data_IF_935680086745
#
_entry.id   IF_935680086745
#
_cell.length_a   1.000
_cell.length_b   1.000
_cell.length_c   1.000
_cell.angle_alpha   90.00
_cell.angle_beta   90.00
_cell.angle_gamma   90.00
#
_symmetry.space_group_name_H-M   'P 1'
#
loop_
_entity.id
_entity.type
_entity.pdbx_description
1 polymer ?
#
# COMPACT_ATOMS: atom_id res chain seq x y z
N UNK A 1 -14.28 19.34 -36.61
CA UNK A 1 -15.02 18.63 -35.99
C UNK A 1 -14.03 17.26 -35.59
N UNK A 2 -13.72 16.99 -36.41
CA UNK A 2 -12.02 15.54 -36.10
C UNK A 2 -10.52 16.19 -35.55
N UNK A 3 -10.22 17.58 -35.96
CA UNK A 3 -8.94 17.51 -35.19
C UNK A 3 -8.94 18.37 -34.24
N UNK A 4 -10.66 18.83 -33.67
CA UNK A 4 -10.40 19.06 -31.70
C UNK A 4 -10.64 17.60 -31.40
N UNK A 5 -11.28 16.69 -31.88
CA UNK A 5 -11.72 15.75 -31.80
C UNK A 5 -10.18 14.95 -30.83
N UNK A 6 -9.23 14.99 -32.21
CA UNK A 6 -7.51 14.96 -32.03
C UNK A 6 -7.01 15.63 -30.57
N UNK A 7 -7.13 16.79 -30.62
CA UNK A 7 -6.65 17.72 -30.24
C UNK A 7 -7.12 17.20 -28.33
N UNK A 8 -7.94 16.92 -28.42
CA UNK A 8 -8.77 16.78 -26.72
C UNK A 8 -8.57 15.52 -26.46
N UNK A 9 -8.24 14.28 -27.03
CA UNK A 9 -7.67 12.65 -27.00
C UNK A 9 -6.31 13.26 -26.73
N UNK A 10 -5.40 13.91 -27.54
CA UNK A 10 -3.87 14.10 -27.12
C UNK A 10 -3.68 14.71 -26.01
N UNK A 11 -4.53 15.74 -25.56
CA UNK A 11 -4.14 16.45 -24.39
C UNK A 11 -4.71 15.57 -23.08
N UNK A 12 -5.75 14.67 -22.99
CA UNK A 12 -6.11 13.98 -22.21
C UNK A 12 -5.38 12.44 -21.75
N UNK A 13 -4.28 12.79 -22.97
CA UNK A 13 -3.12 11.15 -22.77
C UNK A 13 -1.75 11.71 -22.54
N UNK A 14 -1.56 12.44 -23.15
CA UNK A 14 -0.39 13.32 -22.96
C UNK A 14 0.37 13.47 -21.60
N UNK A 15 -0.63 14.40 -20.79
CA UNK A 15 -0.35 14.80 -19.25
C UNK A 15 0.06 13.17 -18.02
N UNK A 16 -0.85 11.98 -18.38
CA UNK A 16 -0.76 11.27 -17.19
C UNK A 16 0.51 10.63 -17.62
N UNK A 17 0.58 10.09 -19.07
CA UNK A 17 1.20 9.64 -19.60
C UNK A 17 3.05 10.17 -19.17
N UNK A 18 3.57 11.64 -19.31
CA UNK A 18 4.15 12.51 -18.93
C UNK A 18 5.01 12.11 -17.46
N UNK A 19 3.40 12.03 -16.94
CA UNK A 19 3.28 11.74 -15.25
C UNK A 19 3.88 10.84 -14.97
N UNK A 20 3.37 9.61 -15.57
CA UNK A 20 3.72 8.57 -15.70
C UNK A 20 5.59 8.25 -15.35
N UNK A 21 5.79 8.40 -16.39
CA UNK A 21 7.51 8.82 -17.13
C UNK A 21 8.23 9.44 -16.08
N UNK A 22 7.86 10.32 -15.36
CA UNK A 22 8.57 10.99 -14.10
C UNK A 22 8.50 10.48 -12.99
N UNK A 23 7.44 9.53 -12.81
CA UNK A 23 7.26 8.64 -11.54
C UNK A 23 8.69 7.78 -11.90
N UNK A 24 8.15 6.83 -12.61
CA UNK A 24 8.74 5.98 -13.75
C UNK A 24 10.62 6.28 -13.70
N UNK A 25 11.28 7.40 -13.90
CA UNK A 25 12.28 7.70 -13.75
C UNK A 25 12.74 8.35 -12.01
N UNK A 26 11.75 8.32 -11.55
CA UNK A 26 12.16 9.03 -9.85
C UNK A 26 12.34 7.75 -9.41
N UNK A 27 11.68 6.51 -9.87
CA UNK A 27 11.54 5.16 -9.13
C UNK A 27 12.82 4.64 -9.39
N UNK A 28 13.60 4.52 -10.70
CA UNK A 28 14.73 4.06 -11.04
C UNK A 28 15.94 4.70 -10.41
N UNK A 29 16.06 5.97 -10.50
CA UNK A 29 16.71 7.00 -9.61
C UNK A 29 16.84 6.46 -8.30
N UNK A 30 15.67 6.49 -7.29
CA UNK A 30 15.95 5.79 -6.21
C UNK A 30 16.40 4.24 -5.82
N UNK A 31 15.99 4.13 -6.78
CA UNK A 31 16.22 2.25 -6.68
C UNK A 31 17.96 2.39 -6.74
N UNK A 32 18.88 3.02 -7.73
CA UNK A 32 20.14 3.43 -7.54
C UNK A 32 20.68 3.66 -6.50
N UNK A 33 19.92 5.15 -5.95
CA UNK A 33 20.19 5.37 -5.07
C UNK A 33 20.16 4.89 -3.62
N UNK A 34 19.42 3.28 -3.39
CA UNK A 34 19.39 2.42 -2.41
C UNK A 34 20.70 1.78 -2.54
N UNK A 35 21.18 1.61 -3.48
CA UNK A 35 22.31 0.45 -3.62
C UNK A 35 23.91 1.26 -3.38
N UNK A 36 23.86 2.45 -3.22
CA UNK A 36 24.74 3.08 -3.46
C UNK A 36 25.58 3.96 -2.10
N UNK A 37 26.52 3.77 -1.54
CA UNK A 37 27.28 4.02 -0.46
C UNK A 37 26.89 5.62 -0.33
N UNK A 38 27.04 5.79 0.99
CA UNK A 38 26.98 5.57 2.26
C UNK A 38 25.47 5.17 2.57
N UNK A 39 25.59 3.82 3.78
CA UNK A 39 24.20 3.26 3.34
C UNK A 39 23.54 3.92 5.19
N UNK A 40 22.80 4.18 5.37
CA UNK A 40 21.81 4.84 6.34
C UNK A 40 21.26 3.83 7.01
N UNK A 41 21.83 2.87 7.91
CA UNK A 41 21.07 1.70 8.38
C UNK A 41 19.65 1.86 9.13
N UNK A 42 20.59 3.31 10.03
CA UNK A 42 19.28 3.93 11.65
C UNK A 42 18.29 4.42 10.43
N UNK A 43 18.71 5.58 9.54
CA UNK A 43 17.25 5.85 8.68
C UNK A 43 16.72 4.67 8.10
N UNK A 44 16.93 3.71 7.50
CA UNK A 44 16.11 2.38 7.19
C UNK A 44 15.21 1.68 8.44
N UNK A 45 16.39 1.55 9.61
CA UNK A 45 15.35 0.85 10.68
C UNK A 45 14.55 2.03 11.18
N UNK A 46 14.65 2.94 11.31
CA UNK A 46 13.65 3.98 11.46
C UNK A 46 12.45 3.93 10.65
N UNK A 47 12.28 3.87 9.47
CA UNK A 47 11.45 3.80 8.42
C UNK A 47 10.87 2.57 8.73
N UNK A 48 11.10 1.75 8.94
CA UNK A 48 10.96 0.28 9.01
C UNK A 48 10.12 0.42 10.32
N UNK A 49 10.54 0.58 11.46
CA UNK A 49 9.59 1.10 12.40
C UNK A 49 8.14 1.51 12.46
N UNK A 50 8.58 2.79 11.65
CA UNK A 50 7.22 3.89 11.01
C UNK A 50 6.07 2.96 10.60
N UNK A 51 6.70 2.59 9.41
CA UNK A 51 6.28 1.97 8.63
C UNK A 51 5.13 0.74 8.94
N UNK A 52 5.97 -0.12 9.29
CA UNK A 52 5.84 -1.48 10.58
C UNK A 52 5.05 -1.00 11.52
N UNK A 53 6.04 -0.69 12.63
CA UNK A 53 5.21 -0.80 13.91
C UNK A 53 3.83 0.62 13.55
N UNK A 54 3.58 1.32 13.58
CA UNK A 54 2.43 2.10 13.07
C UNK A 54 1.70 2.02 12.65
N UNK A 55 1.25 0.78 11.79
CA UNK A 55 0.39 0.04 10.74
C UNK A 55 -0.26 -0.95 11.61
N UNK A 56 0.68 -1.60 12.52
CA UNK A 56 0.28 -3.02 13.71
C UNK A 56 -1.44 -2.57 13.82
N UNK A 57 -1.42 -1.37 14.53
CA UNK A 57 -3.14 -1.39 15.35
C UNK A 57 -4.10 -1.81 14.29
N UNK A 58 -4.24 -0.68 12.97
CA UNK A 58 -4.91 -1.12 12.15
C UNK A 58 -5.28 -2.54 11.85
N UNK A 59 -3.86 -3.15 10.97
CA UNK A 59 -4.12 -4.43 10.59
C UNK A 59 -4.73 -5.44 11.60
N UNK A 60 -4.15 -5.55 12.90
CA UNK A 60 -4.63 -6.40 14.23
C UNK A 60 -6.31 -6.00 14.39
N UNK A 61 -6.82 -4.65 14.45
CA UNK A 61 -8.26 -4.41 14.21
C UNK A 61 -8.84 -4.82 13.16
N UNK A 62 -8.51 -4.91 11.90
CA UNK A 62 -8.95 -5.61 10.76
C UNK A 62 -8.72 -6.73 10.80
N UNK A 63 -8.11 -7.56 10.74
CA UNK A 63 -7.87 -8.83 10.96
C UNK A 63 -8.43 -10.03 12.14
N UNK A 64 -8.80 -9.36 12.90
CA UNK A 64 -9.50 -9.85 14.17
C UNK A 64 -11.18 -9.79 13.81
N UNK A 65 -11.34 -8.40 13.51
CA UNK A 65 -12.72 -8.42 12.97
C UNK A 65 -13.56 -9.69 11.51
N UNK A 66 -12.60 -9.14 11.02
CA UNK A 66 -12.49 -9.93 9.37
C UNK A 66 -12.48 -11.21 9.93
N UNK A 67 -11.71 -11.91 10.86
CA UNK A 67 -11.58 -13.05 11.01
C UNK A 67 -12.78 -13.92 11.76
N UNK A 68 -13.36 -13.17 12.85
CA UNK A 68 -14.73 -13.06 13.74
C UNK A 68 -15.76 -13.40 12.69
N UNK A 69 -16.25 -12.30 11.69
CA UNK A 69 -17.35 -12.62 11.23
C UNK A 69 -16.65 -13.55 10.00
N UNK A 70 -15.70 -14.31 8.92
CA UNK A 70 -15.59 -15.22 8.41
C UNK A 70 -16.14 -16.87 9.29
N UNK A 71 -15.76 -16.63 10.64
CA UNK A 71 -15.69 -17.83 11.54
C UNK A 71 -17.29 -17.77 11.37
N UNK A 72 -17.80 -16.98 12.02
CA UNK A 72 -19.56 -16.96 12.21
C UNK A 72 -20.12 -17.32 10.65
N UNK A 73 -19.90 -16.45 10.02
CA UNK A 73 -20.48 -17.53 8.12
C UNK A 73 -20.01 -18.43 7.69
N UNK A 74 -18.52 -18.90 7.86
CA UNK A 74 -18.42 -20.69 7.53
C UNK A 74 -19.40 -21.38 9.09
N UNK A 75 -19.07 -21.19 10.51
CA UNK A 75 -20.18 -21.76 10.94
C UNK A 75 -21.61 -21.79 10.75
N UNK A 76 -22.27 -20.77 10.66
CA UNK A 76 -23.59 -21.11 9.99
C UNK A 76 -23.99 -21.51 8.58
N UNK A 77 -23.00 -21.16 7.49
CA UNK A 77 -22.79 -22.66 6.61
C UNK A 77 -22.74 -23.57 6.25
N UNK A 78 -21.80 -24.19 7.32
CA UNK A 78 -21.23 -25.57 7.62
C UNK A 78 -22.27 -26.22 8.37
N UNK A 79 -23.19 -25.55 9.56
CA UNK A 79 -24.08 -26.42 10.13
C UNK A 79 -25.28 -27.28 9.40
N UNK A 80 -25.61 -26.36 8.27
CA UNK A 80 -26.55 -26.99 7.62
C UNK A 80 -25.97 -27.88 7.07
N UNK A 81 -25.09 -28.57 6.81
CA UNK A 81 -24.00 -30.12 6.39
C UNK A 81 -24.11 -30.46 7.54
N UNK A 82 -24.07 -30.37 8.45
CA UNK A 82 -23.64 -31.32 9.74
C UNK A 82 -21.81 -30.78 10.11
N UNK A 83 -21.05 -30.37 9.22
CA UNK A 83 -19.73 -30.24 9.04
C UNK A 83 -19.06 -28.86 9.64
N UNK A 84 -19.77 -28.89 10.99
CA UNK A 84 -19.04 -27.88 11.86
C UNK A 84 -18.22 -27.54 12.49
N UNK A 85 -16.99 -29.25 12.26
CA UNK A 85 -15.67 -29.37 12.31
C UNK A 85 -14.69 -28.82 11.59
N UNK A 86 -15.08 -28.40 10.25
CA UNK A 86 -14.43 -27.87 9.24
C UNK A 86 -14.17 -26.64 9.24
N UNK A 87 -15.53 -25.66 10.40
CA UNK A 87 -15.26 -24.67 10.05
C UNK A 87 -13.29 -23.64 10.60
N UNK A 88 -12.74 -24.25 11.78
CA UNK A 88 -11.50 -23.73 11.96
C UNK A 88 -10.27 -23.59 10.75
N UNK A 89 -10.58 -25.06 9.65
CA UNK A 89 -9.47 -25.52 8.85
C UNK A 89 -9.76 -24.29 7.49
N UNK A 90 -10.93 -24.08 7.43
CA UNK A 90 -11.78 -23.23 6.78
C UNK A 90 -10.85 -22.06 6.48
N UNK A 91 -11.64 -21.07 7.99
CA UNK A 91 -11.05 -19.95 8.75
C UNK A 91 -9.46 -20.00 8.47
N UNK A 92 -8.62 -20.72 8.86
CA UNK A 92 -7.31 -21.18 8.95
C UNK A 92 -6.55 -20.68 7.53
N UNK A 93 -6.96 -21.50 6.88
CA UNK A 93 -6.86 -21.48 5.26
C UNK A 93 -6.75 -20.23 4.55
N UNK A 94 -8.46 -19.72 4.26
CA UNK A 94 -8.60 -18.62 3.98
C UNK A 94 -7.66 -17.26 4.33
N UNK A 95 -7.94 -17.21 5.75
CA UNK A 95 -7.05 -16.03 6.32
C UNK A 95 -5.54 -16.19 6.01
N UNK A 96 -4.44 -17.49 5.71
CA UNK A 96 -3.69 -17.09 5.65
C UNK A 96 -3.40 -17.54 4.39
N UNK A 97 -3.68 -17.99 3.42
CA UNK A 97 -3.76 -17.75 1.99
C UNK A 97 -3.86 -16.66 0.87
N UNK A 98 -4.85 -15.92 1.40
CA UNK A 98 -5.46 -14.80 0.58
C UNK A 98 -6.49 -13.54 1.45
N UNK A 99 -6.60 -13.68 2.38
CA UNK A 99 -7.18 -12.38 3.65
C UNK A 99 -6.48 -12.00 4.13
N UNK A 100 -5.54 -12.26 4.75
CA UNK A 100 -4.42 -12.23 5.07
C UNK A 100 -3.24 -10.95 4.91
N UNK A 101 -2.88 -11.68 3.47
CA UNK A 101 -1.75 -11.32 3.07
C UNK A 101 -2.41 -9.84 2.29
N UNK A 102 -3.61 -10.14 1.56
CA UNK A 102 -4.55 -8.57 0.68
C UNK A 102 -4.95 -7.84 1.75
N UNK A 103 -5.59 -7.92 3.01
CA UNK A 103 -5.67 -6.91 3.87
C UNK A 103 -4.65 -6.24 4.24
N UNK A 104 -3.42 -7.16 4.61
CA UNK A 104 -2.40 -6.33 5.12
C UNK A 104 -1.92 -5.42 4.17
N UNK A 105 -1.75 -5.72 2.83
CA UNK A 105 -0.99 -5.36 2.03
C UNK A 105 -1.32 -3.62 1.50
N UNK A 106 -3.17 -3.83 1.70
CA UNK A 106 -3.95 -3.07 1.26
C UNK A 106 -4.09 -1.92 2.26
N UNK A 107 -3.98 -2.54 3.47
CA UNK A 107 -4.00 -1.49 4.65
C UNK A 107 -2.81 -0.75 4.97
N UNK A 108 -1.68 -1.64 4.78
CA UNK A 108 -0.17 -0.90 4.86
C UNK A 108 -0.01 0.31 4.24
N UNK A 109 -0.11 -0.08 2.98
CA UNK A 109 -0.19 0.69 1.32
C UNK A 109 -0.67 1.79 2.04
N UNK A 110 -2.16 1.68 2.16
CA UNK A 110 -3.28 3.03 2.27
C UNK A 110 -2.81 4.05 3.21
N UNK A 111 -2.23 3.22 4.73
CA UNK A 111 -1.81 3.75 5.95
C UNK A 111 -0.59 5.06 5.55
N UNK A 112 0.39 4.01 4.89
CA UNK A 112 2.25 4.50 5.24
C UNK A 112 1.96 5.34 3.92
N UNK A 113 1.25 4.76 2.85
CA UNK A 113 1.63 5.63 1.29
C UNK A 113 0.80 7.17 1.52
N UNK A 114 -0.05 7.51 1.98
CA UNK A 114 -0.59 8.32 2.75
C UNK A 114 0.15 9.55 3.59
N UNK A 115 0.46 9.35 4.56
CA UNK A 115 1.81 9.24 5.71
C UNK A 115 2.78 9.99 4.76
N UNK A 116 3.61 8.94 3.91
CA UNK A 116 4.66 9.51 3.71
C UNK A 116 4.42 10.47 2.31
N UNK A 117 2.95 10.80 1.57
CA UNK A 117 3.10 11.52 0.59
C UNK A 117 2.87 12.82 1.67
N UNK A 118 2.02 12.88 2.71
CA UNK A 118 1.54 14.05 3.25
C UNK A 118 3.03 14.65 4.12
N UNK A 119 3.87 13.73 4.61
CA UNK A 119 5.23 14.14 4.73
C UNK A 119 6.54 14.86 3.55
N UNK A 120 6.05 14.05 2.47
CA UNK A 120 7.25 14.99 1.30
C UNK A 120 6.24 16.34 0.67
N UNK A 121 5.06 16.31 0.81
CA UNK A 121 4.59 16.96 0.81
C UNK A 121 4.69 18.46 1.48
N UNK A 122 4.78 18.39 2.71
CA UNK A 122 5.24 19.05 3.99
C UNK A 122 6.97 19.42 3.45
N UNK A 123 7.34 18.94 3.36
CA UNK A 123 8.64 18.69 2.69
C UNK A 123 8.96 19.89 1.69
N UNK A 124 8.27 19.53 0.66
CA UNK A 124 8.00 20.41 -0.58
C UNK A 124 7.59 22.04 -0.22
N UNK A 125 6.59 22.15 1.10
CA UNK A 125 6.12 23.30 1.11
C UNK A 125 6.89 24.22 1.90
N UNK A 126 7.70 23.49 2.80
CA UNK A 126 8.63 24.08 3.63
C UNK A 126 10.08 23.80 2.98
N UNK A 127 10.46 23.67 1.81
CA UNK A 127 11.73 23.97 0.79
C UNK A 127 12.43 23.36 1.31
N UNK A 128 12.35 22.34 1.94
CA UNK A 128 12.99 21.82 2.44
C UNK A 128 14.02 20.71 1.46
N UNK A 129 13.18 20.32 0.48
CA UNK A 129 13.76 19.76 -0.93
C UNK A 129 14.22 20.15 -1.83
N UNK A 130 14.32 21.35 -1.83
CA UNK A 130 15.18 22.17 -2.26
C UNK A 130 16.15 22.72 -2.07
N UNK A 131 16.35 22.55 -0.74
CA UNK A 131 17.29 23.15 -0.10
C UNK A 131 18.56 22.05 -0.09
N UNK A 132 18.19 20.67 -0.60
CA UNK A 132 18.86 19.54 -0.81
C UNK A 132 19.65 19.15 -2.27
N UNK A 133 19.31 20.47 -3.19
CA UNK A 133 19.68 20.23 -4.36
C UNK A 133 20.58 21.74 -4.56
N UNK A 134 21.13 22.34 -3.50
CA UNK A 134 21.57 23.48 -3.73
C UNK A 134 23.13 23.43 -2.57
#
# INVERSE_FOLDING_TARGET
MLIKFIEFIGAVIEKPLLGLGRIILLLGATLKGTVRPPFEFRNLVNQMLQIGVNSLPVVLVTAVFTGMVLALQSYTGFKRFGAEGLVGSVVALSMTRELGPVLTALIVTGRAGAAMAAELGTMRVTEQIDALET
#
